data_IF_391538810607
#
_entry.id   IF_391538810607
#
_cell.length_a   1.000
_cell.length_b   1.000
_cell.length_c   1.000
_cell.angle_alpha   90.00
_cell.angle_beta   90.00
_cell.angle_gamma   90.00
#
_symmetry.space_group_name_H-M   'P 1'
#
loop_
_entity.id
_entity.type
_entity.pdbx_description
1 polymer ?
#
# COMPACT_ATOMS: atom_id res chain seq x y z
N UNK A 1 25.38 20.41 5.28
CA UNK A 1 24.40 21.39 5.54
C UNK A 1 23.24 20.54 6.70
N UNK A 2 22.58 21.06 7.22
CA UNK A 2 21.60 20.48 7.94
C UNK A 2 20.77 20.26 7.49
N UNK A 3 20.12 19.24 7.62
CA UNK A 3 18.69 18.59 6.67
C UNK A 3 17.07 18.91 7.51
N UNK A 4 16.47 19.40 6.88
CA UNK A 4 14.89 19.85 7.85
C UNK A 4 14.23 18.13 7.30
N UNK A 5 13.57 18.50 8.43
CA UNK A 5 12.68 16.63 8.49
C UNK A 5 11.63 16.97 7.80
N UNK A 6 11.23 18.19 7.94
CA UNK A 6 9.38 18.35 7.17
C UNK A 6 9.41 18.39 5.40
N UNK A 7 10.82 18.16 5.08
CA UNK A 7 10.83 17.59 3.40
C UNK A 7 11.10 16.24 3.60
N UNK A 8 11.04 15.31 4.59
CA UNK A 8 10.56 13.72 4.70
C UNK A 8 9.39 13.48 4.77
N UNK A 9 8.89 14.01 6.19
CA UNK A 9 7.64 13.89 6.62
C UNK A 9 6.59 14.70 6.53
N UNK A 10 5.62 14.39 5.95
CA UNK A 10 4.43 15.06 5.56
C UNK A 10 3.32 15.61 6.64
N UNK A 11 3.35 14.45 7.26
CA UNK A 11 2.00 14.55 8.30
C UNK A 11 2.13 13.71 9.83
N UNK A 12 2.44 14.42 11.30
CA UNK A 12 2.32 13.25 12.28
C UNK A 12 1.00 13.67 12.93
N UNK A 13 0.15 12.47 12.89
CA UNK A 13 -1.45 12.69 13.50
C UNK A 13 -2.27 13.30 12.84
N UNK A 14 -2.18 13.45 11.29
CA UNK A 14 -3.02 13.58 9.84
C UNK A 14 -2.99 15.50 10.13
N UNK A 15 -1.62 16.41 10.60
CA UNK A 15 -1.62 17.46 10.58
C UNK A 15 -0.35 17.92 10.01
N UNK A 16 0.14 18.30 9.32
CA UNK A 16 1.30 18.81 8.42
C UNK A 16 2.38 18.90 9.84
N UNK A 17 3.02 18.47 9.16
CA UNK A 17 4.61 17.83 10.26
C UNK A 17 5.41 19.37 10.10
N UNK A 18 6.12 20.14 11.53
CA UNK A 18 6.37 20.97 11.71
C UNK A 18 7.14 20.59 12.96
N UNK A 19 8.70 21.27 12.72
CA UNK A 19 9.29 21.64 14.40
C UNK A 19 8.85 22.16 15.74
N UNK A 20 8.25 21.42 16.56
CA UNK A 20 8.08 21.77 18.02
C UNK A 20 6.72 20.50 17.87
N UNK A 21 6.27 19.34 16.94
CA UNK A 21 5.17 19.17 17.29
C UNK A 21 5.02 18.03 18.44
N UNK A 22 4.04 17.95 19.13
CA UNK A 22 4.42 17.35 20.22
C UNK A 22 2.41 15.80 20.22
N UNK A 23 2.79 15.37 19.96
CA UNK A 23 1.26 14.75 20.07
C UNK A 23 0.65 14.24 21.03
N UNK A 24 1.38 14.74 22.17
CA UNK A 24 1.63 13.74 23.35
C UNK A 24 0.40 14.37 24.17
N UNK A 25 0.17 16.35 23.65
CA UNK A 25 -0.90 17.34 24.23
C UNK A 25 -2.31 16.45 23.66
N UNK A 26 -2.53 15.57 23.01
CA UNK A 26 -3.81 14.79 22.46
C UNK A 26 -3.70 13.81 23.31
N UNK A 27 -3.06 12.95 23.79
CA UNK A 27 -2.96 11.57 24.28
C UNK A 27 -2.33 10.50 22.59
N UNK A 28 -1.78 11.34 21.83
CA UNK A 28 -1.73 10.66 20.61
C UNK A 28 -3.29 10.25 19.87
N UNK A 29 -4.55 10.87 20.10
CA UNK A 29 -5.75 10.66 19.65
C UNK A 29 -5.49 11.05 17.68
N UNK A 30 -5.73 10.11 17.53
CA UNK A 30 -5.97 9.97 15.55
C UNK A 30 -7.11 10.38 15.32
N UNK A 31 -7.36 11.89 14.44
CA UNK A 31 -8.49 12.44 14.06
C UNK A 31 -9.19 11.68 13.03
N UNK A 32 -8.79 10.54 12.72
CA UNK A 32 -9.51 9.93 11.65
C UNK A 32 -10.10 8.48 11.88
N UNK A 33 -9.78 8.02 13.61
CA UNK A 33 -10.94 6.84 13.73
C UNK A 33 -11.12 7.01 15.68
N UNK A 34 -10.72 8.36 16.09
CA UNK A 34 -10.88 9.03 16.93
C UNK A 34 -10.96 8.42 18.14
N UNK A 35 -9.30 7.57 18.19
CA UNK A 35 -9.26 6.37 19.57
C UNK A 35 -7.69 6.64 19.14
N UNK A 36 -6.68 6.31 20.24
CA UNK A 36 -5.04 6.36 20.56
C UNK A 36 -4.69 5.68 18.81
N UNK A 37 -3.72 6.29 17.98
CA UNK A 37 -2.98 5.97 17.29
C UNK A 37 -2.28 4.68 17.95
N UNK A 38 -3.20 3.67 16.49
CA UNK A 38 -2.10 2.30 16.44
C UNK A 38 -0.91 2.17 16.11
N UNK A 39 -0.17 2.84 15.27
CA UNK A 39 0.63 2.40 14.92
C UNK A 39 1.69 2.88 15.33
N UNK A 40 2.69 2.12 15.66
CA UNK A 40 3.43 0.74 16.94
C UNK A 40 5.07 1.41 15.79
N UNK A 41 6.37 1.60 17.00
CA UNK A 41 7.48 1.33 16.42
C UNK A 41 8.60 0.47 17.75
N UNK A 42 9.40 0.12 17.15
CA UNK A 42 10.41 -0.95 18.36
C UNK A 42 11.03 0.12 18.86
N UNK A 43 11.13 1.63 18.08
CA UNK A 43 12.00 2.83 18.74
C UNK A 43 11.50 3.26 19.91
N UNK A 44 9.62 3.34 19.83
CA UNK A 44 9.01 3.83 21.12
C UNK A 44 7.57 2.53 21.19
N UNK A 45 8.41 2.05 22.83
CA UNK A 45 8.15 0.97 23.11
C UNK A 45 6.40 1.17 24.07
N UNK A 46 6.56 2.45 24.43
CA UNK A 46 5.15 2.93 25.36
C UNK A 46 4.26 3.58 24.81
N UNK A 47 4.58 4.28 23.36
CA UNK A 47 4.13 5.99 22.71
C UNK A 47 4.03 4.91 21.53
N UNK A 48 2.55 5.80 21.02
CA UNK A 48 2.33 5.36 19.30
C UNK A 48 3.81 6.16 18.30
N UNK A 49 3.64 5.52 17.28
CA UNK A 49 4.28 6.52 16.18
C UNK A 49 3.76 7.12 15.26
N UNK A 50 3.26 8.28 15.44
CA UNK A 50 1.98 8.38 14.68
C UNK A 50 1.86 9.03 12.97
N UNK A 51 3.38 8.85 12.62
CA UNK A 51 3.87 9.75 11.09
C UNK A 51 2.35 8.99 10.01
N UNK A 52 1.66 9.95 9.69
CA UNK A 52 1.02 9.00 8.45
C UNK A 52 0.85 9.42 7.43
N UNK A 53 2.01 10.06 7.12
CA UNK A 53 2.30 10.43 5.23
C UNK A 53 3.65 10.73 5.24
N UNK A 54 4.35 10.99 4.31
CA UNK A 54 5.74 11.06 3.75
C UNK A 54 5.96 11.86 2.40
N UNK A 55 6.53 12.76 1.98
CA UNK A 55 6.96 13.70 0.95
C UNK A 55 7.80 12.45 0.14
N UNK A 56 7.39 11.75 -0.95
CA UNK A 56 8.30 11.20 -2.00
C UNK A 56 9.03 12.71 -2.95
N UNK A 57 10.04 13.08 -3.18
CA UNK A 57 10.81 14.11 -3.73
C UNK A 57 10.67 14.06 -5.12
N UNK A 58 10.72 14.54 -5.79
CA UNK A 58 10.32 14.73 -7.17
C UNK A 58 11.39 14.29 -8.06
N UNK A 59 10.91 13.65 -9.73
CA UNK A 59 11.96 12.98 -9.75
C UNK A 59 12.15 14.17 -10.85
N UNK A 60 13.16 13.46 -11.13
CA UNK A 60 14.45 14.42 -11.87
C UNK A 60 14.19 15.21 -13.16
N UNK A 61 12.87 14.02 -14.10
CA UNK A 61 12.44 13.75 -15.13
C UNK A 61 10.90 14.19 -15.08
N UNK A 62 10.54 14.70 -13.60
CA UNK A 62 9.09 14.82 -13.61
C UNK A 62 8.55 16.40 -13.67
N UNK A 63 7.91 17.25 -14.32
CA UNK A 63 7.72 18.51 -14.04
C UNK A 63 6.37 18.71 -13.05
N UNK A 64 5.82 17.56 -11.92
CA UNK A 64 5.80 17.04 -10.77
C UNK A 64 6.61 17.77 -9.50
N UNK A 65 6.04 18.65 -8.85
CA UNK A 65 6.73 18.58 -7.68
C UNK A 65 6.71 17.61 -6.41
N UNK A 66 7.21 17.65 -5.81
CA UNK A 66 7.25 16.63 -4.20
C UNK A 66 5.93 15.89 -3.68
N UNK A 67 5.44 14.56 -4.07
CA UNK A 67 4.09 13.92 -3.66
C UNK A 67 4.10 13.95 -2.28
N UNK A 68 2.80 14.09 -1.40
CA UNK A 68 2.84 13.57 0.05
C UNK A 68 1.93 12.00 -0.13
N UNK A 69 2.54 10.82 0.61
CA UNK A 69 2.10 9.48 -0.07
C UNK A 69 1.49 9.16 1.48
N UNK A 70 0.38 8.48 1.44
CA UNK A 70 -0.27 7.75 2.79
C UNK A 70 0.91 6.70 3.33
N UNK A 71 1.53 6.58 4.54
CA UNK A 71 2.03 5.61 5.05
C UNK A 71 1.24 4.68 6.39
N UNK A 72 -0.07 5.05 6.31
CA UNK A 72 -1.04 4.78 7.21
C UNK A 72 -2.32 4.93 6.79
N UNK A 73 -3.10 3.49 6.31
CA UNK A 73 -4.38 3.36 6.22
C UNK A 73 -5.20 4.27 6.49
N UNK A 74 -5.21 4.64 7.91
CA UNK A 74 -5.85 5.05 8.76
C UNK A 74 -6.45 6.60 8.00
N UNK A 75 -5.79 7.13 7.38
CA UNK A 75 -5.05 8.60 6.61
C UNK A 75 -6.47 8.57 5.58
N UNK A 76 -7.12 7.45 5.07
CA UNK A 76 -8.32 7.36 4.14
C UNK A 76 -9.33 7.82 4.60
N UNK A 77 -9.63 7.51 6.09
CA UNK A 77 -10.85 7.87 6.46
C UNK A 77 -11.08 9.21 7.09
N UNK A 78 -10.24 10.43 5.80
CA UNK A 78 -10.27 11.60 5.94
C UNK A 78 -11.56 11.71 4.88
N UNK A 79 -12.02 10.98 4.57
CA UNK A 79 -13.48 10.59 3.18
C UNK A 79 -14.27 10.07 3.67
N UNK A 80 -15.10 10.08 2.92
CA UNK A 80 -15.95 9.18 3.07
C UNK A 80 -16.10 7.88 2.29
N UNK A 81 -15.26 7.12 2.20
CA UNK A 81 -14.22 6.55 0.70
C UNK A 81 -15.61 4.83 0.65
N UNK A 82 -16.18 4.97 1.91
CA UNK A 82 -17.42 3.65 1.78
C UNK A 82 -18.39 4.67 1.34
N UNK A 83 -18.69 5.76 1.29
CA UNK A 83 -19.63 5.96 0.33
C UNK A 83 -19.19 5.94 -0.92
N UNK A 84 -17.69 6.63 -1.15
CA UNK A 84 -17.66 6.49 -2.28
C UNK A 84 -17.75 5.51 -3.49
N UNK A 85 -17.08 4.23 -2.38
CA UNK A 85 -17.38 2.71 -3.07
C UNK A 85 -19.24 2.82 -3.43
N UNK A 86 -19.58 2.95 -2.65
CA UNK A 86 -20.93 2.73 -3.24
C UNK A 86 -21.23 3.73 -4.59
N UNK A 87 -20.88 4.97 -4.58
CA UNK A 87 -21.45 5.85 -5.75
C UNK A 87 -20.63 5.42 -6.81
N UNK A 88 -19.63 4.66 -6.94
CA UNK A 88 -18.74 4.29 -8.01
C UNK A 88 -18.46 3.16 -8.70
N UNK A 89 -18.27 1.74 -7.46
CA UNK A 89 -18.03 0.66 -7.33
C UNK A 89 -19.46 -0.06 -7.19
N UNK A 90 -20.84 0.16 -6.97
CA UNK A 90 -21.85 -0.84 -6.43
C UNK A 90 -22.14 -1.47 -7.91
N UNK A 91 -22.21 -2.72 -8.36
CA UNK A 91 -22.87 -3.50 -9.76
C UNK A 91 -24.49 -2.44 -9.55
N UNK A 92 -25.10 -2.28 -11.00
CA UNK A 92 -26.56 -2.13 -10.93
C UNK A 92 -26.75 -0.64 -10.41
N UNK A 93 -28.17 -1.57 -9.56
CA UNK A 93 -28.95 0.22 -9.18
C UNK A 93 -28.21 0.09 -7.69
N UNK A 94 -28.61 1.13 -7.02
CA UNK A 94 -27.78 1.45 -6.08
C UNK A 94 -28.88 0.95 -4.91
N UNK A 95 -27.86 0.08 -3.80
CA UNK A 95 -28.28 -0.48 -2.37
C UNK A 95 -29.66 -0.18 -1.79
N UNK A 96 -30.38 -0.57 -1.38
CA UNK A 96 -31.58 0.08 -0.49
C UNK A 96 -31.33 -0.07 1.14
N UNK A 97 -30.74 -0.52 1.34
CA UNK A 97 -30.11 -0.72 2.72
C UNK A 97 -28.78 -1.42 2.89
N UNK A 98 -27.76 -0.78 2.65
CA UNK A 98 -26.58 -0.73 2.58
C UNK A 98 -25.72 -0.90 4.35
N UNK A 99 -25.17 -2.14 4.63
CA UNK A 99 -24.75 -2.25 5.95
C UNK A 99 -23.05 -2.20 5.89
N UNK A 100 -22.10 -2.01 6.46
CA UNK A 100 -20.95 -2.03 6.72
C UNK A 100 -20.74 -3.65 7.83
N UNK A 101 -20.07 -4.27 7.47
CA UNK A 101 -19.37 -5.47 8.27
C UNK A 101 -17.53 -5.17 8.03
N UNK A 102 -17.28 -5.02 8.98
CA UNK A 102 -15.90 -4.31 9.42
C UNK A 102 -14.98 -5.77 9.59
N UNK A 103 -13.54 -6.31 9.31
CA UNK A 103 -13.15 -7.13 9.55
C UNK A 103 -13.40 -8.68 9.74
N UNK A 104 -14.39 -8.66 8.34
CA UNK A 104 -14.27 -9.95 8.13
C UNK A 104 -13.51 -11.10 7.87
N UNK A 105 -13.86 -12.15 8.93
CA UNK A 105 -12.81 -13.11 8.28
C UNK A 105 -13.66 -14.96 8.48
N UNK A 106 -13.05 -15.08 6.94
CA UNK A 106 -13.23 -16.23 6.51
C UNK A 106 -12.36 -17.50 6.39
N UNK A 107 -12.69 -18.73 6.85
CA UNK A 107 -11.44 -19.97 6.50
C UNK A 107 -11.24 -20.22 4.75
N UNK A 108 -10.31 -20.44 4.35
CA UNK A 108 -9.99 -20.45 2.84
C UNK A 108 -9.86 -18.97 2.25
N UNK A 109 -10.58 -18.22 2.71
CA UNK A 109 -10.42 -16.60 1.88
C UNK A 109 -9.74 -15.98 2.55
N UNK A 110 -9.50 -15.84 4.13
CA UNK A 110 -8.53 -14.69 4.64
C UNK A 110 -9.51 -13.94 5.04
N UNK A 111 -8.92 -12.56 5.90
CA UNK A 111 -9.73 -11.70 6.14
C UNK A 111 -10.11 -10.42 5.29
N UNK A 112 -11.09 -9.95 5.56
CA UNK A 112 -11.90 -8.24 4.94
C UNK A 112 -11.74 -7.35 5.59
N UNK A 113 -10.64 -5.91 5.07
CA UNK A 113 -11.15 -4.97 5.76
C UNK A 113 -12.78 -4.42 6.26
N UNK A 114 -13.28 -4.28 5.13
CA UNK A 114 -14.38 -4.01 5.08
C UNK A 114 -15.82 -4.85 3.88
N UNK A 115 -16.82 -5.49 4.46
CA UNK A 115 -17.84 -5.80 3.24
C UNK A 115 -19.13 -4.61 3.38
N UNK A 116 -19.25 -4.26 2.51
CA UNK A 116 -20.92 -3.45 2.18
C UNK A 116 -21.47 -4.37 1.62
N UNK A 117 -22.36 -4.44 2.14
CA UNK A 117 -23.80 -5.37 2.04
C UNK A 117 -25.43 -4.87 1.77
N UNK A 118 -25.76 -4.74 0.81
CA UNK A 118 -27.45 -4.23 1.01
C UNK A 118 -28.51 -5.79 1.57
N UNK A 119 -28.77 -5.19 2.46
CA UNK A 119 -29.44 -6.13 3.67
C UNK A 119 -31.06 -5.85 3.47
N UNK A 120 -31.81 -6.73 3.08
CA UNK A 120 -33.33 -7.09 2.84
C UNK A 120 -34.10 -6.86 4.20
N UNK A 121 -35.25 -7.10 3.88
CA UNK A 121 -36.33 -7.22 5.31
C UNK A 121 -36.00 -8.42 6.41
N UNK A 122 -35.87 -9.68 5.29
CA UNK A 122 -35.11 -10.81 5.94
C UNK A 122 -33.96 -11.19 6.39
N UNK A 123 -32.64 -9.69 6.43
CA UNK A 123 -31.38 -10.54 6.79
C UNK A 123 -30.66 -11.18 5.53
N UNK A 124 -31.35 -11.10 4.73
CA UNK A 124 -31.01 -12.12 3.26
C UNK A 124 -30.02 -10.67 2.49
N UNK A 125 -28.74 -11.33 2.41
CA UNK A 125 -27.59 -10.56 1.41
C UNK A 125 -27.96 -11.31 0.02
N UNK A 126 -27.93 -10.75 -1.08
CA UNK A 126 -28.20 -10.92 -2.23
C UNK A 126 -26.48 -9.86 -3.31
N UNK A 127 -25.97 -9.25 -2.69
CA UNK A 127 -25.05 -8.13 -3.62
C UNK A 127 -23.84 -7.50 -2.02
N UNK A 128 -23.01 -7.92 -2.42
CA UNK A 128 -22.22 -7.39 -1.50
C UNK A 128 -20.88 -6.42 -2.35
N UNK A 129 -19.95 -5.85 -1.79
CA UNK A 129 -18.89 -5.49 -2.21
C UNK A 129 -17.61 -5.74 -1.18
N UNK A 130 -16.74 -6.49 -1.17
CA UNK A 130 -15.26 -6.32 -0.31
C UNK A 130 -14.99 -5.17 -0.30
N UNK A 131 -13.91 -4.58 0.65
CA UNK A 131 -12.91 -3.43 0.23
C UNK A 131 -11.73 -3.72 0.68
N UNK A 132 -10.77 -3.25 1.02
CA UNK A 132 -9.18 -3.38 1.23
C UNK A 132 -8.56 -2.21 1.22
N UNK A 133 -7.92 -1.30 2.48
CA UNK A 133 -7.31 -0.37 2.46
C UNK A 133 -5.93 -0.98 2.18
N UNK A 134 -5.49 -0.15 1.38
CA UNK A 134 -3.28 -0.56 1.03
C UNK A 134 -2.55 0.72 0.73
N UNK A 135 -1.81 0.81 2.31
CA UNK A 135 -0.72 2.04 2.64
C UNK A 135 0.19 1.70 1.93
N UNK A 136 1.79 2.56 2.08
CA UNK A 136 2.14 2.32 1.31
C UNK A 136 3.28 1.81 2.75
N UNK A 137 4.36 0.79 2.99
CA UNK A 137 5.17 0.23 3.66
C UNK A 137 6.45 0.80 3.55
N UNK A 138 7.45 0.75 4.29
CA UNK A 138 8.69 2.12 4.17
C UNK A 138 9.90 0.67 4.57
N UNK A 139 11.01 1.00 3.97
CA UNK A 139 12.41 0.17 4.32
C UNK A 139 13.15 1.44 4.89
N UNK A 140 14.20 0.82 5.60
CA UNK A 140 15.01 2.02 6.79
C UNK A 140 14.08 2.47 7.63
N UNK A 141 14.17 3.56 8.31
CA UNK A 141 13.58 4.65 9.33
C UNK A 141 13.42 6.03 9.10
N UNK A 142 12.38 6.84 9.38
CA UNK A 142 12.29 8.13 9.49
C UNK A 142 11.72 8.57 10.69
N UNK A 143 12.15 7.78 11.58
CA UNK A 143 12.23 8.04 13.06
C UNK A 143 13.66 9.14 13.66
N UNK A 144 14.32 9.34 13.17
CA UNK A 144 15.28 10.35 13.24
C UNK A 144 14.26 11.46 12.94
N UNK A 145 14.27 11.35 11.89
CA UNK A 145 13.25 12.94 11.52
C UNK A 145 11.68 13.19 12.37
N UNK A 146 11.52 12.26 12.26
CA UNK A 146 10.47 12.52 13.74
C UNK A 146 11.02 13.13 15.13
N UNK A 147 11.77 12.05 15.30
CA UNK A 147 12.61 13.12 16.79
C UNK A 147 12.78 14.60 16.40
N UNK A 148 13.28 14.80 15.21
CA UNK A 148 13.83 15.92 14.96
C UNK A 148 12.88 17.10 15.36
N UNK A 149 11.49 16.78 14.52
CA UNK A 149 10.03 17.42 13.95
C UNK A 149 9.97 17.52 15.84
N UNK A 150 9.88 16.55 16.72
CA UNK A 150 9.36 16.91 18.23
C UNK A 150 10.29 17.69 19.19
N UNK A 151 11.81 17.23 19.43
CA UNK A 151 12.49 18.49 19.70
C UNK A 151 12.98 20.06 19.15
N UNK A 152 11.93 20.08 17.70
CA UNK A 152 12.53 21.37 17.13
C UNK A 152 13.63 21.66 16.42
N UNK A 153 14.72 20.39 16.04
CA UNK A 153 16.28 20.65 15.46
C UNK A 153 15.75 20.05 13.97
N UNK A 154 16.67 20.71 13.34
CA UNK A 154 17.47 20.06 12.11
C UNK A 154 17.92 18.87 12.01
N UNK A 155 18.28 18.04 11.17
CA UNK A 155 19.32 16.50 11.13
C UNK A 155 20.52 16.66 11.08
N UNK A 156 21.41 16.38 11.35
CA UNK A 156 23.03 16.81 11.05
C UNK A 156 23.07 15.76 8.90
N UNK A 157 22.12 15.03 9.29
CA UNK A 157 22.05 14.05 8.11
C UNK A 157 20.96 13.48 7.66
N UNK A 158 20.35 13.03 6.02
CA UNK A 158 19.12 12.77 5.95
C UNK A 158 18.98 10.81 6.27
N UNK A 159 18.16 10.20 7.03
CA UNK A 159 18.17 9.38 7.14
C UNK A 159 17.51 8.52 6.22
N UNK A 160 17.83 7.19 6.03
CA UNK A 160 17.79 6.56 5.45
C UNK A 160 16.86 5.79 5.24
N UNK A 161 16.02 6.09 4.49
CA UNK A 161 14.84 5.05 4.22
C UNK A 161 14.24 5.11 2.66
N UNK A 162 13.42 4.24 2.61
CA UNK A 162 12.23 4.37 0.88
C UNK A 162 11.06 3.70 1.29
N UNK A 163 10.38 4.29 0.16
CA UNK A 163 8.82 3.61 0.46
C UNK A 163 9.50 2.11 -0.16
N UNK A 164 8.62 0.84 0.04
CA UNK A 164 8.47 -0.65 0.08
C UNK A 164 8.17 -0.95 -1.19
N UNK A 165 7.77 -0.12 -2.41
CA UNK A 165 7.14 -0.27 -3.50
C UNK A 165 6.65 -2.00 -3.88
N UNK A 166 8.00 -2.61 -3.78
CA UNK A 166 8.40 -4.09 -4.23
C UNK A 166 7.50 -5.07 -3.41
N UNK A 167 7.52 -4.90 -2.03
CA UNK A 167 6.82 -5.48 -0.71
C UNK A 167 5.43 -5.14 -0.89
N UNK A 168 4.84 -4.06 -0.91
CA UNK A 168 3.76 -3.86 -1.39
C UNK A 168 3.00 -4.63 -2.40
N UNK A 169 3.93 -4.14 -3.49
CA UNK A 169 3.41 -4.93 -4.59
C UNK A 169 3.56 -6.35 -4.73
N UNK A 170 4.09 -7.38 -4.45
CA UNK A 170 4.17 -9.07 -3.90
C UNK A 170 3.35 -9.22 -2.92
N UNK A 171 3.05 -8.71 -1.77
CA UNK A 171 2.17 -9.07 -1.08
C UNK A 171 0.73 -8.35 -1.48
N UNK A 172 0.53 -7.38 -1.93
CA UNK A 172 -1.13 -6.82 -1.84
C UNK A 172 -1.70 -7.60 -3.54
N UNK A 173 -0.94 -7.56 -4.89
CA UNK A 173 -1.22 -7.89 -5.50
C UNK A 173 -1.80 -9.97 -5.76
N UNK A 174 -0.80 -10.26 -5.06
CA UNK A 174 -1.22 -11.87 -4.96
C UNK A 174 -2.86 -12.00 -4.23
N UNK A 175 -2.94 -10.81 -2.93
CA UNK A 175 -3.94 -10.97 -2.02
C UNK A 175 -5.14 -10.58 -3.63
N UNK A 176 -5.12 -9.15 -4.09
CA UNK A 176 -5.66 -9.39 -4.55
C UNK A 176 -6.54 -10.10 -5.91
N UNK A 177 -5.40 -11.04 -6.46
CA UNK A 177 -5.46 -12.28 -7.55
C UNK A 177 -6.60 -13.17 -6.71
N UNK A 178 -6.13 -13.35 -5.19
CA UNK A 178 -6.62 -14.65 -5.04
C UNK A 178 -7.97 -14.44 -4.51
N UNK A 179 -8.19 -12.95 -4.09
CA UNK A 179 -9.77 -12.67 -3.94
C UNK A 179 -10.39 -12.71 -4.78
N UNK A 180 -10.16 -12.04 -5.73
CA UNK A 180 -10.63 -11.53 -7.32
C UNK A 180 -11.08 -12.86 -7.71
N UNK A 181 -10.09 -14.08 -7.26
CA UNK A 181 -10.85 -15.47 -8.27
C UNK A 181 -12.30 -15.59 -7.51
N UNK A 182 -12.53 -15.27 -6.09
CA UNK A 182 -13.62 -15.79 -5.31
C UNK A 182 -14.54 -14.63 -5.86
N UNK A 183 -14.15 -13.67 -5.82
CA UNK A 183 -15.17 -12.81 -6.00
C UNK A 183 -15.53 -13.24 -7.39
N UNK A 184 -15.07 -13.22 -8.56
CA UNK A 184 -15.76 -13.69 -9.79
C UNK A 184 -16.61 -15.05 -9.45
N UNK A 185 -16.51 -15.85 -8.69
CA UNK A 185 -16.98 -17.16 -8.50
C UNK A 185 -18.53 -16.53 -7.79
N UNK A 186 -17.91 -15.52 -7.03
CA UNK A 186 -19.25 -14.94 -6.26
C UNK A 186 -20.37 -14.37 -6.71
N UNK A 187 -20.39 -13.74 -7.52
CA UNK A 187 -20.45 -12.39 -9.21
C UNK A 187 -20.82 -11.11 -8.13
N UNK A 188 -19.78 -10.97 -7.28
CA UNK A 188 -19.26 -9.86 -6.58
C UNK A 188 -17.70 -9.07 -7.22
N UNK A 189 -17.72 -8.16 -6.26
CA UNK A 189 -16.29 -7.51 -6.88
C UNK A 189 -15.20 -7.27 -5.23
N UNK A 190 -14.22 -7.30 -5.25
CA UNK A 190 -13.42 -6.94 -4.53
C UNK A 190 -12.42 -5.13 -4.66
N UNK A 191 -12.89 -4.01 -4.07
CA UNK A 191 -12.60 -2.63 -4.20
C UNK A 191 -11.18 -2.45 -3.41
N UNK A 192 -10.10 -2.37 -4.24
CA UNK A 192 -8.85 -1.72 -3.69
C UNK A 192 -8.77 -0.61 -3.21
N UNK A 193 -8.62 0.09 -2.24
CA UNK A 193 -8.22 1.85 -1.93
C UNK A 193 -7.23 1.97 -1.40
N UNK A 194 -6.25 2.61 -2.77
CA UNK A 194 -5.14 2.81 -2.48
C UNK A 194 -4.47 4.23 -3.05
N UNK A 195 -3.31 4.65 -2.35
CA UNK A 195 -2.34 5.56 -2.90
C UNK A 195 -2.29 5.55 -4.79
N UNK A 196 -2.66 6.67 -5.34
CA UNK A 196 -2.74 7.13 -6.81
C UNK A 196 -1.16 6.52 -7.09
N UNK A 197 -0.11 6.27 -6.33
CA UNK A 197 1.85 6.13 -6.54
C UNK A 197 1.29 4.79 -6.28
N UNK A 198 0.75 4.19 -5.38
CA UNK A 198 0.95 2.89 -5.90
C UNK A 198 0.24 1.87 -6.63
N UNK A 199 -0.48 2.75 -7.31
CA UNK A 199 -1.49 1.98 -8.39
C UNK A 199 -0.78 2.36 -9.67
N UNK A 200 -0.10 3.82 -9.84
CA UNK A 200 0.96 3.96 -10.78
C UNK A 200 2.22 2.80 -11.15
N UNK A 201 3.13 2.38 -9.84
CA UNK A 201 3.79 1.65 -9.62
C UNK A 201 3.27 0.11 -9.91
N UNK A 202 2.10 0.14 -9.81
CA UNK A 202 1.70 -1.25 -10.28
C UNK A 202 1.36 -1.66 -11.87
N UNK A 203 0.88 -0.31 -12.47
CA UNK A 203 1.17 -0.40 -14.12
C UNK A 203 2.44 -0.54 -14.41
N UNK A 204 3.31 0.36 -14.26
CA UNK A 204 4.60 0.16 -14.39
C UNK A 204 5.34 -0.96 -14.37
N UNK A 205 4.56 -2.23 -13.48
CA UNK A 205 5.25 -3.62 -13.08
C UNK A 205 4.53 -4.04 -14.23
N UNK A 206 3.07 -4.03 -14.36
CA UNK A 206 2.02 -5.55 -15.25
C UNK A 206 1.24 -4.00 -15.87
N UNK A 207 1.36 -4.36 -17.33
CA UNK A 207 0.94 -3.85 -18.44
C UNK A 207 -0.82 -4.97 -18.19
N UNK A 208 -1.83 -4.60 -17.20
CA UNK A 208 -3.06 -5.68 -17.08
C UNK A 208 -4.25 -4.79 -18.40
N UNK A 209 -5.36 -5.32 -19.09
CA UNK A 209 -6.41 -4.18 -19.57
C UNK A 209 -6.88 -3.91 -18.17
N UNK A 210 -7.55 -2.44 -18.30
CA UNK A 210 -8.34 -1.76 -17.75
C UNK A 210 -9.62 -1.35 -17.90
N UNK A 211 -10.51 -0.79 -17.55
CA UNK A 211 -12.12 -0.30 -17.84
C UNK A 211 -12.94 0.70 -16.99
N UNK A 212 -12.80 1.60 -17.06
CA UNK A 212 -13.69 2.85 -16.16
C UNK A 212 -15.59 2.11 -15.92
N UNK A 213 -15.81 1.30 -16.64
CA UNK A 213 -16.72 0.78 -16.48
C UNK A 213 -17.22 0.05 -15.59
N UNK A 214 -16.50 0.00 -14.48
CA UNK A 214 -16.55 -1.18 -13.29
C UNK A 214 -17.75 -1.61 -12.82
N UNK A 215 -19.08 -0.70 -13.04
CA UNK A 215 -20.20 -1.09 -12.58
C UNK A 215 -21.12 -2.00 -13.27
N UNK A 216 -20.65 -1.85 -14.88
CA UNK A 216 -21.16 -2.25 -15.89
C UNK A 216 -20.96 -3.70 -16.27
N UNK A 217 -19.53 -3.54 -16.70
CA UNK A 217 -18.61 -4.87 -17.10
C UNK A 217 -18.64 -6.11 -15.88
N UNK A 218 -19.49 -6.92 -16.54
CA UNK A 218 -19.24 -8.39 -15.47
C UNK A 218 -17.98 -9.20 -15.73
N UNK A 219 -16.86 -8.82 -16.32
CA UNK A 219 -15.80 -9.48 -16.24
C UNK A 219 -14.62 -8.66 -14.86
N UNK A 220 -15.24 -7.40 -14.63
CA UNK A 220 -14.61 -7.01 -13.42
C UNK A 220 -14.95 -7.63 -12.21
N UNK A 221 -13.83 -7.87 -11.73
CA UNK A 221 -13.87 -8.66 -10.39
C UNK A 221 -12.56 -7.81 -9.09
N UNK A 222 -12.67 -7.07 -9.54
CA UNK A 222 -11.33 -6.08 -8.64
C UNK A 222 -11.22 -4.71 -9.53
N UNK A 223 -11.59 -3.79 -8.74
CA UNK A 223 -11.76 -2.68 -8.83
C UNK A 223 -10.48 -1.55 -7.68
N UNK A 224 -9.60 -1.06 -8.42
CA UNK A 224 -9.22 -0.61 -8.14
C UNK A 224 -9.72 1.93 -7.87
N UNK A 225 -9.85 1.84 -6.70
CA UNK A 225 -10.23 3.22 -6.46
C UNK A 225 -9.36 3.67 -5.62
N UNK A 226 -8.78 5.01 -6.40
CA UNK A 226 -7.19 5.85 -5.83
C UNK A 226 -7.36 6.88 -5.75
N UNK A 227 -6.78 7.03 -4.68
CA UNK A 227 -6.64 8.78 -4.16
C UNK A 227 -5.04 9.04 -3.73
N UNK A 228 -5.17 10.69 -3.96
CA UNK A 228 -4.03 11.55 -3.81
C UNK A 228 -4.08 12.49 -2.78
N UNK A 229 -3.36 12.90 -1.21
CA UNK A 229 -3.06 13.55 -0.68
C UNK A 229 -3.06 14.61 -1.36
N UNK A 230 -4.11 15.75 -1.92
CA UNK A 230 -3.66 17.59 -2.75
C UNK A 230 -4.06 17.94 -1.05
N UNK A 231 -3.82 19.50 -1.39
CA UNK A 231 -3.87 20.78 -0.36
C UNK A 231 -5.16 20.81 -0.37
N UNK A 232 -5.65 21.19 0.89
CA UNK A 232 -6.86 20.90 1.28
C UNK A 232 -7.32 22.96 1.12
N UNK A 233 -8.35 23.17 0.36
CA UNK A 233 -8.74 24.67 0.25
C UNK A 233 -9.25 25.23 1.57
N UNK A 234 -9.69 24.64 2.45
CA UNK A 234 -10.44 24.87 3.90
C UNK A 234 -9.27 25.00 4.63
N UNK A 235 -8.25 24.18 4.31
CA UNK A 235 -7.24 24.35 5.85
C UNK A 235 -5.76 24.59 5.14
N UNK A 236 -5.41 25.83 5.27
CA UNK A 236 -4.42 26.33 4.89
C UNK A 236 -2.90 25.37 5.12
N UNK A 237 -2.07 24.96 4.12
CA UNK A 237 -1.11 23.77 4.68
C UNK A 237 -1.26 22.07 5.04
N UNK A 238 -2.66 22.03 5.31
CA UNK A 238 -3.11 20.99 5.23
C UNK A 238 -3.63 19.68 4.02
N UNK A 239 -3.83 18.91 3.97
CA UNK A 239 -4.00 18.12 3.08
C UNK A 239 -5.12 17.17 3.00
N UNK A 240 -5.67 16.72 1.71
CA UNK A 240 -6.92 16.07 1.98
C UNK A 240 -6.59 14.97 0.68
N UNK A 241 -7.40 13.66 1.05
CA UNK A 241 -7.24 12.82 0.22
C UNK A 241 -8.68 13.21 -1.00
N UNK A 242 -7.81 13.38 -2.72
CA UNK A 242 -8.81 13.53 -3.54
C UNK A 242 -8.92 12.35 -3.77
N UNK A 243 -9.79 11.48 -4.61
CA UNK A 243 -10.11 10.53 -5.66
C UNK A 243 -10.13 10.65 -7.26
N UNK A 244 -8.70 10.15 -7.85
CA UNK A 244 -7.74 10.12 -8.73
C UNK A 244 -8.80 9.47 -10.00
N UNK A 245 -8.54 7.97 -9.46
CA UNK A 245 -8.92 6.90 -10.60
C UNK A 245 -10.25 5.81 -9.62
N UNK A 246 -11.10 5.39 -10.61
CA UNK A 246 -11.84 4.51 -10.35
C UNK A 246 -11.91 3.66 -11.24
N UNK A 247 -10.90 2.25 -11.82
CA UNK A 247 -10.34 1.67 -12.82
C UNK A 247 -11.10 -0.13 -12.49
N UNK A 248 -10.92 -0.94 -13.08
CA UNK A 248 -11.72 -2.06 -12.60
C UNK A 248 -10.75 -3.22 -13.81
N UNK A 249 -10.46 -4.22 -13.21
CA UNK A 249 -10.07 -5.33 -13.84
C UNK A 249 -10.39 -6.82 -13.60
N UNK A 250 -10.29 -7.76 -14.38
CA UNK A 250 -10.61 -9.19 -13.50
C UNK A 250 -9.06 -9.89 -13.10
N UNK A 251 -9.23 -10.71 -12.23
CA UNK A 251 -8.31 -11.44 -11.49
C UNK A 251 -6.93 -12.24 -12.92
N UNK A 252 -7.88 -12.85 -13.84
CA UNK A 252 -7.41 -13.82 -14.54
C UNK A 252 -6.19 -12.65 -15.39
N UNK A 253 -6.62 -11.81 -15.67
CA UNK A 253 -5.83 -10.23 -16.67
C UNK A 253 -5.01 -9.81 -15.79
N UNK A 254 -5.23 -9.79 -14.34
CA UNK A 254 -3.91 -9.25 -13.89
C UNK A 254 -2.96 -10.39 -13.28
N UNK A 255 -3.48 -11.89 -13.19
CA UNK A 255 -2.69 -12.68 -13.26
C UNK A 255 -1.62 -12.62 -14.06
N UNK A 256 -2.12 -12.84 -15.29
CA UNK A 256 -1.73 -12.99 -16.89
C UNK A 256 -0.51 -12.05 -16.76
N UNK A 257 -1.23 -11.06 -16.59
CA UNK A 257 0.06 -9.52 -16.26
C UNK A 257 1.54 -9.69 -16.08
N UNK A 258 1.02 -10.24 -15.18
CA UNK A 258 2.37 -10.95 -13.75
C UNK A 258 3.17 -11.70 -14.33
N UNK A 259 2.41 -13.02 -14.47
CA UNK A 259 2.98 -14.05 -14.76
C UNK A 259 3.71 -14.11 -16.56
N UNK A 260 3.36 -13.19 -17.56
CA UNK A 260 3.91 -13.27 -18.93
C UNK A 260 4.30 -12.28 -19.00
N UNK A 261 5.66 -12.04 -18.76
CA UNK A 261 6.21 -10.84 -18.89
C UNK A 261 7.76 -11.72 -19.39
N UNK A 262 8.08 -10.92 -20.50
CA UNK A 262 9.35 -10.76 -21.30
C UNK A 262 10.56 -11.64 -20.40
N UNK A 263 11.29 -12.69 -20.61
CA UNK A 263 12.49 -13.09 -19.47
C UNK A 263 13.43 -12.00 -19.94
N UNK A 264 14.03 -11.17 -18.95
CA UNK A 264 15.57 -10.64 -19.20
C UNK A 264 16.53 -12.10 -20.25
N UNK A 265 17.15 -11.36 -20.73
CA UNK A 265 18.46 -11.88 -21.77
C UNK A 265 18.88 -13.12 -21.12
N UNK A 266 19.26 -14.49 -21.54
CA UNK A 266 20.07 -15.22 -19.86
C UNK A 266 21.27 -14.91 -20.13
N UNK A 267 21.63 -14.18 -21.31
CA UNK A 267 22.81 -13.91 -21.56
C UNK A 267 23.46 -12.96 -20.03
N UNK A 268 22.82 -12.05 -20.34
CA UNK A 268 22.99 -10.41 -19.67
C UNK A 268 22.77 -10.90 -17.91
N UNK A 269 21.90 -12.13 -18.06
CA UNK A 269 22.43 -12.58 -15.92
C UNK A 269 23.68 -13.36 -16.37
N UNK A 270 23.83 -14.12 -16.96
CA UNK A 270 25.39 -14.57 -17.03
C UNK A 270 26.94 -13.84 -16.97
N UNK A 271 26.41 -12.27 -17.51
CA UNK A 271 27.89 -11.27 -17.79
C UNK A 271 27.82 -11.31 -16.04
N UNK A 272 26.50 -10.69 -15.29
CA UNK A 272 26.26 -10.75 -13.56
C UNK A 272 26.84 -11.42 -13.23
N UNK A 273 26.69 -12.86 -13.17
CA UNK A 273 26.86 -13.54 -12.39
C UNK A 273 28.59 -13.91 -12.72
N UNK A 274 29.41 -14.15 -14.08
CA UNK A 274 30.67 -14.07 -14.34
C UNK A 274 31.94 -12.62 -13.72
N UNK A 275 30.92 -11.38 -13.82
CA UNK A 275 31.31 -10.05 -12.67
C UNK A 275 31.58 -10.17 -11.11
N UNK A 276 29.87 -11.13 -10.65
CA UNK A 276 29.55 -11.13 -9.34
C UNK A 276 30.90 -12.51 -8.37
N UNK A 277 31.43 -13.19 -9.61
CA UNK A 277 31.97 -14.48 -9.28
C UNK A 277 34.11 -13.78 -9.23
N UNK A 278 33.89 -13.16 -10.46
CA UNK A 278 35.41 -12.12 -10.15
C UNK A 278 35.53 -11.29 -9.04
N UNK A 279 34.40 -10.80 -8.11
CA UNK A 279 34.96 -9.92 -7.01
C UNK A 279 35.00 -10.55 -5.74
N UNK A 280 34.51 -12.18 -6.18
CA UNK A 280 34.60 -12.82 -4.60
C UNK A 280 34.07 -14.42 -4.85
N UNK A 281 34.48 -15.04 -5.81
CA UNK A 281 34.31 -16.44 -5.97
C UNK A 281 33.98 -17.45 -4.90
N UNK A 282 33.24 -18.11 -3.89
CA UNK A 282 33.13 -19.18 -2.94
C UNK A 282 33.15 -20.37 -3.70
N UNK A 283 34.03 -21.05 -3.74
CA UNK A 283 33.95 -22.54 -4.26
C UNK A 283 33.03 -23.33 -3.12
N UNK A 284 32.25 -24.28 -4.00
CA UNK A 284 31.32 -25.01 -2.83
C UNK A 284 32.12 -25.84 -2.05
N UNK A 285 33.39 -26.55 -2.95
CA UNK A 285 34.46 -27.19 -2.22
C UNK A 285 35.10 -26.80 -0.86
N UNK A 286 35.18 -25.30 -0.91
CA UNK A 286 36.14 -24.82 -0.15
C UNK A 286 35.15 -24.82 1.00
N UNK A 287 34.06 -24.30 0.98
CA UNK A 287 32.66 -24.32 2.50
C UNK A 287 32.50 -25.69 2.63
N UNK A 288 32.75 -26.62 1.83
CA UNK A 288 32.08 -28.03 2.79
C UNK A 288 33.99 -28.68 3.07
N UNK A 289 34.65 -28.34 2.84
CA UNK A 289 36.05 -28.36 3.25
C UNK A 289 36.34 -27.55 4.63
N UNK A 290 35.92 -26.58 4.71
CA UNK A 290 35.49 -25.52 5.59
C UNK A 290 34.77 -26.11 6.83
N UNK A 291 33.86 -27.20 6.90
CA UNK A 291 32.84 -27.52 7.34
C UNK A 291 31.44 -26.80 7.38
N UNK A 292 31.03 -25.78 6.77
CA UNK A 292 30.68 -24.70 6.92
C UNK A 292 29.03 -25.44 6.03
N UNK A 293 29.05 -26.31 5.14
CA UNK A 293 28.10 -26.95 4.83
C UNK A 293 28.25 -28.30 4.18
N UNK A 294 27.14 -29.34 4.19
CA UNK A 294 27.82 -30.84 4.87
C UNK A 294 27.53 -30.83 2.66
N UNK A 295 28.72 -31.78 2.46
CA UNK A 295 28.53 -32.44 1.72
C UNK A 295 26.97 -33.50 1.15
N UNK A 296 26.07 -32.76 0.08
CA UNK A 296 25.17 -33.61 -0.47
C UNK A 296 25.76 -34.78 -1.34
N UNK A 297 25.78 -36.13 -0.72
CA UNK A 297 25.74 -37.15 -1.48
C UNK A 297 24.65 -37.04 -2.70
N UNK A 298 24.44 -37.08 -3.87
CA UNK A 298 23.82 -37.17 -4.27
C UNK A 298 23.74 -38.97 -4.51
N UNK A 299 22.60 -39.71 -4.18
CA UNK A 299 22.10 -40.90 -4.47
C UNK A 299 22.29 -40.92 -5.73
N UNK A 300 22.97 -41.51 -6.96
CA UNK A 300 22.68 -41.56 -8.32
C UNK A 300 21.58 -42.55 -8.01
N UNK A 301 19.82 -42.75 -8.07
CA UNK A 301 18.28 -43.70 -8.47
C UNK A 301 17.90 -43.10 -9.47
#
# INVERSE_FOLDING_TARGET
>A
MPFEPETIVGEVLGRRAVKGIDPTHTDFECPYIQSRCPKRSTQLPNEPYPVCSLWKPASRKSMQGPELIFVCPKRFYAVDFLKEVIDHCWPGDKPQNPQIAREVKMEGFGNVDFVIADVKKNNKIEQFLSVELQAIDITGSVFPAYQALRIGEDLEKKPTYGFNWDNVYKRYITQLIRKGYFHHHWKSKIVAVIPEQVYQYILGRAGFMRTAEVKKDPQVNIIFMTYRLEKDPDKVGEYKPVLVNVEGTSHTNLQNAIMYKDPPQRSAFIDQIKSSLARGAVKISDLISAGDISSVEYDDD
#
